data_IF_985039927639
#
_entry.id   IF_985039927639
#
_cell.length_a   1.000
_cell.length_b   1.000
_cell.length_c   1.000
_cell.angle_alpha   90.00
_cell.angle_beta   90.00
_cell.angle_gamma   90.00
#
_symmetry.space_group_name_H-M   'P 1'
#
loop_
_entity.id
_entity.type
_entity.pdbx_description
1 polymer ?
#
# COMPACT_ATOMS: atom_id res chain seq x y z
N UNK A 1 -15.65 15.02 18.44
CA UNK A 1 -15.36 13.02 18.62
C UNK A 1 -14.26 13.21 18.05
N UNK A 2 -13.44 12.65 19.17
CA UNK A 2 -12.47 12.02 18.93
C UNK A 2 -12.09 10.82 18.81
N UNK A 3 -11.52 10.54 17.20
CA UNK A 3 -11.71 8.87 17.01
C UNK A 3 -10.62 8.22 17.22
N UNK A 4 -10.90 7.08 17.73
CA UNK A 4 -9.43 6.21 18.40
C UNK A 4 -9.06 5.79 17.30
N UNK A 5 -8.16 6.33 16.25
CA UNK A 5 -7.25 5.39 14.98
C UNK A 5 -6.78 4.46 15.78
N UNK A 6 -7.32 2.78 15.41
CA UNK A 6 -6.73 1.62 15.80
C UNK A 6 -5.53 1.91 14.56
N UNK A 7 -4.62 0.95 14.78
CA UNK A 7 -3.53 0.44 13.69
C UNK A 7 -4.26 -0.30 12.75
N UNK A 8 -4.66 0.12 11.66
CA UNK A 8 -5.37 -0.45 10.84
C UNK A 8 -3.98 -1.92 10.35
N UNK A 9 -2.68 -2.05 10.79
CA UNK A 9 -2.26 -3.28 10.03
C UNK A 9 -2.62 -4.49 11.08
N UNK A 10 -1.90 -5.50 10.59
CA UNK A 10 -2.28 -6.67 11.24
C UNK A 10 -0.93 -7.46 11.97
N UNK A 11 -1.07 -7.24 13.29
CA UNK A 11 -0.09 -7.59 14.38
C UNK A 11 0.92 -8.85 13.79
N UNK A 12 0.73 -9.41 12.63
CA UNK A 12 2.11 -10.10 12.39
C UNK A 12 3.06 -9.21 10.55
N UNK A 13 2.57 -8.32 10.54
CA UNK A 13 2.80 -7.18 9.54
C UNK A 13 4.15 -7.86 8.96
N UNK A 14 5.34 -8.33 9.83
CA UNK A 14 6.49 -8.55 9.47
C UNK A 14 6.45 -9.88 8.42
N UNK A 15 5.84 -10.86 8.31
CA UNK A 15 5.46 -11.90 7.75
C UNK A 15 4.22 -11.81 6.94
N UNK A 16 3.34 -11.31 7.07
CA UNK A 16 1.98 -11.07 6.06
C UNK A 16 2.84 -10.51 4.82
N UNK A 17 1.65 -10.76 3.58
CA UNK A 17 1.97 -10.04 2.66
C UNK A 17 0.39 -9.13 2.56
N UNK A 18 1.27 -8.05 2.34
CA UNK A 18 0.44 -6.91 1.82
C UNK A 18 0.56 -6.12 0.71
N UNK A 19 -0.55 -6.23 -0.12
CA UNK A 19 -0.80 -5.96 -1.64
C UNK A 19 -1.91 -4.54 -1.34
N UNK A 20 -2.32 -3.91 -2.14
CA UNK A 20 -3.01 -2.79 -1.82
C UNK A 20 -3.09 -1.68 -3.19
N UNK A 21 -3.73 -0.79 -3.45
CA UNK A 21 -3.92 0.32 -4.16
C UNK A 21 -3.93 1.74 -4.23
N UNK A 22 -2.69 2.65 -4.87
CA UNK A 22 -3.19 3.84 -4.09
C UNK A 22 -2.92 4.52 -5.37
N UNK A 23 -3.76 5.74 -4.94
CA UNK A 23 -3.67 6.78 -6.02
C UNK A 23 -2.01 7.80 -6.30
N UNK A 24 -1.54 7.61 -7.16
CA UNK A 24 -0.27 8.20 -7.19
C UNK A 24 -0.33 9.49 -7.73
N UNK A 25 0.36 10.83 -6.92
CA UNK A 25 0.38 11.99 -7.91
C UNK A 25 1.66 12.40 -8.35
N UNK A 26 2.01 13.50 -9.34
CA UNK A 26 3.05 14.06 -10.33
C UNK A 26 3.18 13.14 -11.78
N UNK A 27 4.41 13.08 -12.02
CA UNK A 27 4.58 13.08 -13.27
C UNK A 27 3.93 11.30 -13.67
N UNK A 28 3.77 10.72 -12.85
CA UNK A 28 3.14 9.40 -12.92
C UNK A 28 1.48 9.04 -12.34
N UNK A 29 0.90 9.90 -12.33
CA UNK A 29 -0.06 10.14 -11.44
C UNK A 29 -0.91 9.10 -12.38
N UNK A 30 -1.97 8.77 -11.17
CA UNK A 30 -3.21 7.73 -11.47
C UNK A 30 -2.88 6.38 -10.54
N UNK A 31 -3.51 5.47 -10.85
CA UNK A 31 -3.96 3.94 -9.77
C UNK A 31 -2.90 3.54 -9.91
N UNK A 32 -2.23 2.82 -9.04
CA UNK A 32 -0.61 1.92 -9.02
C UNK A 32 -1.24 0.67 -7.86
N UNK A 33 -0.49 -0.46 -8.09
CA UNK A 33 -0.86 -1.82 -7.02
C UNK A 33 0.92 -1.83 -6.39
N UNK A 34 0.65 -1.69 -5.20
CA UNK A 34 1.74 -1.13 -4.10
C UNK A 34 1.92 -2.48 -3.15
N UNK A 35 2.83 -2.93 -2.48
CA UNK A 35 3.01 -3.83 -1.75
C UNK A 35 3.81 -3.34 -0.33
N UNK A 36 3.47 -3.69 0.81
CA UNK A 36 4.28 -3.47 2.33
C UNK A 36 5.72 -4.54 2.30
N UNK A 37 6.77 -3.78 2.87
CA UNK A 37 7.62 -4.68 3.10
C UNK A 37 8.22 -3.56 3.65
N UNK A 38 8.76 -4.56 5.31
CA UNK A 38 9.49 -3.46 6.36
C UNK A 38 9.06 -2.27 6.75
N UNK A 39 7.62 -2.07 6.33
CA UNK A 39 7.12 -0.68 6.81
C UNK A 39 7.00 0.51 5.49
N UNK A 40 6.93 -0.27 4.31
CA UNK A 40 7.99 0.74 3.40
C UNK A 40 6.68 0.06 2.49
N UNK A 41 5.89 1.00 1.43
CA UNK A 41 5.14 0.98 -0.04
C UNK A 41 6.70 0.75 -0.77
N UNK A 42 6.20 -0.29 -1.87
CA UNK A 42 7.01 -0.76 -3.26
C UNK A 42 5.95 -0.80 -3.61
N UNK A 43 6.14 -0.16 -4.90
CA UNK A 43 5.55 0.10 -6.38
C UNK A 43 5.56 -0.88 -7.09
N UNK A 44 4.44 -1.82 -7.20
CA UNK A 44 5.13 -3.48 -8.05
C UNK A 44 4.22 -3.38 -9.14
N UNK A 45 3.80 -2.05 -9.90
CA UNK A 45 2.89 -2.20 -11.27
C UNK A 45 3.62 -1.98 -12.52
N UNK A 46 4.32 -2.52 -12.71
CA UNK A 46 5.27 -3.29 -13.44
C UNK A 46 5.24 -4.75 -13.52
N UNK A 47 4.56 -5.37 -12.34
CA UNK A 47 4.19 -6.86 -12.06
C UNK A 47 2.81 -6.97 -12.39
N UNK A 48 2.01 -6.22 -11.38
CA UNK A 48 0.86 -6.39 -11.84
C UNK A 48 -0.28 -4.80 -11.88
N UNK A 49 -0.19 -4.43 -13.58
CA UNK A 49 -0.72 -3.49 -14.05
C UNK A 49 -1.98 -3.31 -13.73
N UNK A 50 -2.73 -2.08 -13.09
CA UNK A 50 -4.10 -1.79 -13.54
C UNK A 50 -4.52 -1.66 -14.98
N UNK A 51 -5.83 -2.40 -14.91
CA UNK A 51 -6.57 -2.89 -16.32
C UNK A 51 -7.76 -1.74 -16.16
#
# INVERSE_FOLDING_TARGET
MTTLQANPLPDDLDRALLVGRVWRTGANEGPAVVAVRGGRLVDITRHAPTV
#
